data_IF_122867139723
#
_entry.id   IF_122867139723
#
_cell.length_a   1.000
_cell.length_b   1.000
_cell.length_c   1.000
_cell.angle_alpha   90.00
_cell.angle_beta   90.00
_cell.angle_gamma   90.00
#
_symmetry.space_group_name_H-M   'P 1'
#
loop_
_entity.id
_entity.type
_entity.pdbx_description
1 polymer ?
#
# COMPACT_ATOMS: atom_id res chain seq x y z
N UNK A 1 6.64 -12.33 -19.39
CA UNK A 1 7.22 -11.94 -18.48
C UNK A 1 8.51 -10.60 -18.97
N UNK A 2 8.51 -9.59 -17.76
CA UNK A 2 9.09 -8.39 -18.11
C UNK A 2 10.32 -8.41 -17.00
N UNK A 3 11.53 -7.92 -17.24
CA UNK A 3 12.27 -7.66 -15.90
C UNK A 3 12.67 -5.99 -16.10
N UNK A 4 12.87 -5.57 -14.89
CA UNK A 4 13.02 -4.19 -14.77
C UNK A 4 14.21 -4.10 -14.09
N UNK A 5 15.09 -3.20 -14.14
CA UNK A 5 15.73 -2.65 -13.01
C UNK A 5 15.07 -0.92 -12.75
N UNK A 6 14.59 -0.78 -11.55
CA UNK A 6 14.94 0.50 -11.04
C UNK A 6 15.90 0.92 -10.54
N UNK A 7 15.95 2.67 -10.22
CA UNK A 7 17.56 3.12 -10.51
C UNK A 7 18.35 2.50 -9.71
N UNK A 8 19.32 2.07 -10.02
CA UNK A 8 20.36 1.99 -9.33
C UNK A 8 20.89 0.74 -8.46
N UNK A 9 20.04 0.16 -8.03
CA UNK A 9 20.12 -1.24 -7.03
C UNK A 9 19.83 -2.34 -7.16
N UNK A 10 17.95 -2.65 -7.88
CA UNK A 10 17.29 -3.30 -7.16
C UNK A 10 16.86 -4.02 -9.31
N UNK A 11 16.88 -5.70 -9.45
CA UNK A 11 16.32 -6.22 -10.07
C UNK A 11 14.89 -6.48 -9.83
N UNK A 12 13.94 -6.30 -10.89
CA UNK A 12 12.74 -6.48 -10.64
C UNK A 12 11.80 -7.29 -11.63
N UNK A 13 11.00 -8.68 -11.23
CA UNK A 13 10.44 -9.44 -11.97
C UNK A 13 9.14 -8.84 -12.69
N UNK A 14 8.40 -8.99 -13.12
CA UNK A 14 6.94 -9.12 -14.35
C UNK A 14 6.92 -9.47 -14.76
N UNK A 15 5.65 -10.64 -13.88
CA UNK A 15 5.15 -12.23 -14.93
C UNK A 15 3.87 -11.55 -15.64
N UNK A 16 3.95 -11.27 -16.67
CA UNK A 16 2.59 -10.79 -17.51
C UNK A 16 2.81 -11.37 -19.12
N UNK A 17 1.61 -11.09 -19.90
CA UNK A 17 1.98 -11.11 -21.37
C UNK A 17 0.77 -9.55 -21.89
N UNK A 18 1.60 -9.15 -22.63
CA UNK A 18 0.13 -7.85 -23.17
C UNK A 18 0.73 -8.63 -25.43
N UNK A 19 0.34 -9.13 -25.65
CA UNK A 19 -0.20 -10.05 -27.00
C UNK A 19 0.72 -10.77 -27.00
N UNK A 20 -0.23 -11.87 -27.95
CA UNK A 20 0.58 -13.69 -28.00
C UNK A 20 1.52 -12.89 -29.30
N UNK A 21 2.17 -12.60 -29.09
CA UNK A 21 3.68 -12.88 -30.26
C UNK A 21 4.87 -14.07 -30.24
N UNK A 22 5.13 -14.79 -31.08
CA UNK A 22 6.17 -15.72 -30.74
C UNK A 22 7.36 -14.56 -30.86
N UNK A 23 8.34 -15.48 -29.96
CA UNK A 23 9.56 -14.90 -29.28
C UNK A 23 10.80 -15.11 -30.41
N UNK A 24 11.33 -14.20 -30.90
CA UNK A 24 13.17 -13.99 -31.20
C UNK A 24 13.74 -12.73 -30.63
N UNK A 25 14.79 -13.51 -29.69
CA UNK A 25 15.47 -12.13 -29.14
C UNK A 25 17.29 -12.58 -30.11
N UNK A 26 17.50 -11.54 -31.05
CA UNK A 26 18.39 -11.50 -31.55
C UNK A 26 20.20 -10.92 -31.05
N UNK A 27 19.56 -10.37 -29.92
CA UNK A 27 20.15 -8.65 -29.61
C UNK A 27 19.61 -8.12 -28.21
N UNK A 28 20.40 -8.20 -27.05
CA UNK A 28 19.71 -7.25 -25.88
C UNK A 28 20.04 -5.95 -26.14
N UNK A 29 18.80 -5.19 -26.30
CA UNK A 29 18.26 -3.84 -26.43
C UNK A 29 17.12 -3.48 -25.21
N UNK A 30 17.87 -3.43 -24.00
CA UNK A 30 16.33 -2.81 -23.30
C UNK A 30 15.75 -1.78 -23.77
N UNK A 31 14.73 -1.44 -23.52
CA UNK A 31 14.15 -0.24 -23.30
C UNK A 31 14.12 0.62 -21.94
N UNK A 32 14.81 1.85 -22.69
CA UNK A 32 14.67 2.92 -21.33
C UNK A 32 13.63 3.77 -21.11
N UNK A 33 13.51 3.94 -19.99
CA UNK A 33 11.94 4.88 -19.40
C UNK A 33 12.31 5.52 -18.34
N UNK A 34 11.68 6.83 -18.17
CA UNK A 34 11.55 7.79 -17.14
C UNK A 34 10.32 7.06 -16.51
N UNK A 35 10.28 6.64 -15.11
CA UNK A 35 8.86 6.25 -14.48
C UNK A 35 9.15 7.02 -13.30
N UNK A 36 8.19 7.67 -12.92
CA UNK A 36 7.76 8.17 -11.83
C UNK A 36 7.94 7.42 -10.59
N UNK A 37 8.28 7.83 -9.56
CA UNK A 37 8.18 6.93 -8.46
C UNK A 37 7.14 6.34 -7.71
N UNK A 38 7.30 5.17 -7.08
CA UNK A 38 5.88 4.37 -6.80
C UNK A 38 5.64 5.62 -5.58
N UNK A 39 4.55 5.77 -4.87
CA UNK A 39 4.13 7.43 -4.02
C UNK A 39 4.40 6.85 -2.31
N UNK A 40 5.14 5.52 -2.55
CA UNK A 40 5.40 5.15 -0.56
C UNK A 40 5.86 5.60 -0.11
N UNK A 41 7.33 6.46 -0.25
CA UNK A 41 8.12 7.03 0.13
C UNK A 41 8.51 8.59 -0.07
N UNK A 42 7.95 9.53 0.82
CA UNK A 42 7.77 11.23 0.21
C UNK A 42 8.79 11.35 0.16
N UNK A 43 10.19 10.85 0.35
CA UNK A 43 11.85 11.61 0.34
C UNK A 43 12.44 10.87 -1.13
N UNK A 44 11.90 10.56 -1.85
CA UNK A 44 12.62 9.96 -3.05
C UNK A 44 12.76 10.71 -4.18
N UNK A 45 13.42 11.24 -5.03
CA UNK A 45 13.48 11.59 -6.07
C UNK A 45 12.08 11.18 -7.21
N UNK A 46 11.75 12.40 -7.58
CA UNK A 46 10.42 12.13 -8.44
C UNK A 46 10.13 11.36 -9.80
N UNK A 47 11.80 11.04 -10.06
CA UNK A 47 11.42 9.67 -11.62
C UNK A 47 12.78 9.36 -11.49
N UNK A 48 13.02 7.86 -11.61
CA UNK A 48 13.59 6.99 -12.16
C UNK A 48 13.82 6.79 -13.32
N UNK A 49 15.53 6.12 -13.87
CA UNK A 49 15.47 5.64 -14.98
C UNK A 49 15.05 3.86 -15.14
N UNK A 50 14.35 3.53 -15.52
CA UNK A 50 13.80 1.71 -15.64
C UNK A 50 14.38 1.40 -17.18
N UNK A 51 15.21 0.13 -17.02
CA UNK A 51 15.37 -0.61 -18.08
C UNK A 51 14.84 -1.74 -17.88
N UNK A 52 14.05 -2.27 -19.39
CA UNK A 52 13.09 -3.18 -18.96
C UNK A 52 13.58 -3.99 -19.91
N UNK A 53 13.40 -5.17 -20.21
CA UNK A 53 13.45 -6.36 -21.27
C UNK A 53 11.91 -6.89 -21.21
N UNK A 54 11.66 -7.86 -22.22
CA UNK A 54 10.82 -8.56 -22.23
C UNK A 54 11.03 -9.78 -22.54
N UNK A 55 10.29 -11.17 -22.27
CA UNK A 55 10.51 -12.59 -22.41
C UNK A 55 9.16 -13.35 -22.61
N UNK A 56 8.91 -13.37 -23.84
CA UNK A 56 7.66 -13.74 -24.30
C UNK A 56 7.15 -15.15 -24.43
N UNK A 57 7.87 -16.02 -24.44
CA UNK A 57 7.15 -17.64 -24.44
C UNK A 57 8.50 -18.36 -23.73
N UNK A 58 7.90 -19.26 -22.89
CA UNK A 58 8.33 -20.61 -22.76
C UNK A 58 7.51 -21.59 -22.33
N UNK A 59 7.66 -23.06 -22.55
CA UNK A 59 7.20 -24.16 -21.93
C UNK A 59 7.19 -24.50 -20.39
N UNK A 60 8.18 -23.90 -19.48
CA UNK A 60 8.35 -23.56 -18.86
C UNK A 60 8.19 -22.13 -17.57
N UNK A 61 7.59 -21.90 -17.60
CA UNK A 61 7.33 -20.13 -17.03
C UNK A 61 8.11 -20.44 -16.19
N UNK A 62 8.24 -21.67 -14.83
CA UNK A 62 9.11 -21.64 -13.91
C UNK A 62 10.39 -21.72 -14.14
N UNK A 63 11.00 -22.57 -14.70
CA UNK A 63 12.57 -23.00 -14.98
C UNK A 63 12.82 -21.37 -15.73
N UNK A 64 12.19 -21.25 -16.72
CA UNK A 64 12.75 -19.97 -17.66
C UNK A 64 13.14 -18.76 -16.75
N UNK A 65 11.80 -18.53 -15.69
CA UNK A 65 11.85 -17.48 -14.91
C UNK A 65 13.31 -17.39 -13.89
N UNK A 66 13.23 -18.71 -13.39
CA UNK A 66 14.27 -18.82 -12.33
C UNK A 66 16.16 -18.75 -12.98
N UNK A 67 15.91 -19.05 -14.64
CA UNK A 67 17.18 -19.01 -15.41
C UNK A 67 17.78 -17.68 -15.18
N UNK A 68 16.56 -17.17 -16.32
CA UNK A 68 16.79 -15.49 -16.17
C UNK A 68 16.86 -14.86 -14.60
N UNK A 69 16.25 -15.17 -13.64
CA UNK A 69 16.67 -14.37 -12.82
C UNK A 69 18.21 -14.63 -12.46
N UNK A 70 18.56 -15.94 -12.39
CA UNK A 70 20.18 -16.06 -11.67
C UNK A 70 21.13 -15.76 -12.70
N UNK A 71 20.66 -15.71 -14.58
CA UNK A 71 21.50 -14.98 -15.17
C UNK A 71 21.59 -13.59 -14.62
N UNK A 72 20.30 -12.80 -15.05
CA UNK A 72 20.31 -11.62 -14.80
C UNK A 72 21.32 -10.89 -13.38
N UNK A 73 20.81 -12.11 -12.01
CA UNK A 73 21.72 -11.38 -10.98
C UNK A 73 22.82 -11.66 -11.45
N UNK A 74 24.14 -12.27 -11.70
CA UNK A 74 25.14 -12.73 -12.04
C UNK A 74 25.32 -11.88 -12.43
N UNK A 75 25.07 -11.39 -14.09
CA UNK A 75 25.42 -10.29 -15.02
C UNK A 75 25.34 -8.92 -14.13
N UNK A 76 24.26 -8.72 -13.59
CA UNK A 76 24.60 -7.31 -12.62
C UNK A 76 24.84 -7.22 -11.58
N UNK A 77 25.39 -8.45 -10.58
CA UNK A 77 26.16 -8.59 -9.24
C UNK A 77 24.88 -7.94 -8.24
N UNK A 78 23.47 -7.80 -8.80
CA UNK A 78 22.42 -8.16 -7.53
C UNK A 78 21.22 -8.91 -7.56
N UNK A 79 20.71 -9.48 -6.19
CA UNK A 79 20.18 -10.10 -6.16
C UNK A 79 17.97 -9.58 -6.91
N UNK A 80 17.33 -10.99 -6.75
CA UNK A 80 15.92 -10.07 -7.31
C UNK A 80 15.40 -9.81 -5.99
N UNK A 81 14.86 -8.57 -5.96
CA UNK A 81 14.39 -7.69 -4.58
C UNK A 81 12.80 -7.71 -5.27
N UNK A 82 12.40 -7.59 -6.01
CA UNK A 82 11.00 -7.08 -6.49
C UNK A 82 9.75 -8.33 -7.35
N UNK A 83 8.89 -8.49 -6.76
CA UNK A 83 8.40 -9.21 -8.26
C UNK A 83 6.38 -8.67 -8.35
N UNK A 84 6.26 -9.05 -9.73
CA UNK A 84 5.23 -8.85 -9.92
C UNK A 84 4.25 -9.73 -10.59
N UNK A 85 3.05 -9.97 -10.25
CA UNK A 85 2.01 -11.98 -10.88
C UNK A 85 0.94 -10.97 -11.49
N UNK A 86 0.44 -10.88 -12.86
CA UNK A 86 -0.76 -10.81 -13.41
C UNK A 86 -1.55 -12.07 -13.77
N UNK A 87 -2.23 -12.32 -12.56
CA UNK A 87 -2.96 -13.75 -12.39
C UNK A 87 -4.23 -13.89 -13.68
N UNK A 88 -4.56 -13.11 -14.62
CA UNK A 88 -5.19 -13.32 -15.56
C UNK A 88 -4.67 -13.98 -16.77
N UNK A 89 -3.67 -14.07 -16.90
CA UNK A 89 -2.48 -14.34 -17.80
C UNK A 89 -2.40 -15.88 -17.45
N UNK A 90 -2.42 -16.29 -16.54
CA UNK A 90 -1.78 -17.93 -16.27
C UNK A 90 -2.88 -18.81 -15.39
N UNK A 91 -2.79 -19.79 -15.83
CA UNK A 91 -3.51 -20.71 -15.06
C UNK A 91 -2.98 -21.23 -13.48
N UNK A 92 -4.24 -21.26 -12.49
CA UNK A 92 -3.79 -21.44 -10.94
C UNK A 92 -2.75 -22.51 -10.83
N UNK A 93 -2.90 -23.33 -11.32
CA UNK A 93 -1.48 -24.26 -10.87
C UNK A 93 0.05 -23.45 -11.68
N UNK A 94 0.30 -22.91 -12.72
CA UNK A 94 1.12 -22.36 -13.15
C UNK A 94 1.65 -20.98 -11.78
N UNK A 95 0.51 -20.40 -11.54
CA UNK A 95 0.49 -19.35 -10.40
C UNK A 95 1.25 -20.09 -9.11
N UNK A 96 0.33 -21.06 -8.34
CA UNK A 96 0.83 -22.08 -7.11
C UNK A 96 2.42 -22.46 -7.30
N UNK A 97 2.75 -22.86 -8.78
CA UNK A 97 4.11 -23.70 -8.71
C UNK A 97 4.85 -22.35 -8.91
N UNK A 98 4.75 -20.92 -9.51
CA UNK A 98 5.64 -19.71 -9.08
C UNK A 98 5.56 -19.32 -7.77
N UNK A 99 4.82 -19.29 -7.13
CA UNK A 99 4.65 -19.14 -5.58
C UNK A 99 5.49 -20.43 -4.86
N UNK A 100 5.05 -21.33 -5.25
CA UNK A 100 6.13 -22.29 -4.25
C UNK A 100 7.84 -22.01 -4.56
N UNK A 101 8.52 -21.64 -5.58
CA UNK A 101 9.55 -21.51 -5.89
C UNK A 101 10.06 -19.91 -5.54
N UNK A 102 8.83 -19.02 -5.24
CA UNK A 102 9.28 -18.17 -4.32
C UNK A 102 9.72 -17.79 -3.13
N UNK A 103 8.54 -19.03 -2.51
CA UNK A 103 8.68 -19.31 -1.21
C UNK A 103 9.87 -19.44 -0.27
N UNK A 104 10.86 -20.43 -1.51
CA UNK A 104 12.17 -20.98 -1.27
C UNK A 104 13.24 -19.31 -1.41
N UNK A 105 12.60 -18.00 -1.86
CA UNK A 105 13.79 -17.35 -1.97
C UNK A 105 13.61 -16.38 -1.21
N UNK A 106 14.30 -16.46 -0.06
CA UNK A 106 14.09 -15.57 0.86
C UNK A 106 14.25 -13.69 0.77
N UNK A 107 14.75 -13.42 -0.29
CA UNK A 107 15.55 -12.51 -0.82
C UNK A 107 14.33 -11.34 -1.34
N UNK A 108 13.14 -11.62 -1.37
CA UNK A 108 12.13 -10.84 -1.97
C UNK A 108 11.75 -10.23 -1.23
N UNK A 109 11.53 -8.63 -1.13
CA UNK A 109 11.87 -7.26 -0.43
C UNK A 109 10.00 -6.95 -1.22
N UNK A 110 9.53 -6.94 -2.12
CA UNK A 110 8.49 -6.31 -2.78
C UNK A 110 7.61 -7.20 -3.27
N UNK A 111 6.62 -7.77 -3.05
CA UNK A 111 5.71 -8.61 -4.02
C UNK A 111 4.23 -7.89 -4.21
N UNK A 112 3.93 -7.96 -5.67
CA UNK A 112 2.76 -7.32 -6.58
C UNK A 112 1.87 -8.27 -6.89
N UNK A 113 0.71 -8.47 -6.65
CA UNK A 113 -0.24 -9.45 -7.67
C UNK A 113 -1.51 -8.90 -7.90
N UNK A 114 -1.63 -9.16 -9.40
CA UNK A 114 -3.09 -8.90 -9.65
C UNK A 114 -4.03 -9.20 -10.55
N UNK A 115 -5.03 -9.53 -10.11
CA UNK A 115 -6.15 -9.89 -10.38
C UNK A 115 -7.14 -9.32 -11.41
N UNK A 116 -7.55 -9.00 -12.59
CA UNK A 116 -9.14 -7.96 -12.91
C UNK A 116 -10.63 -9.16 -12.08
N UNK A 117 -10.03 -10.30 -12.31
CA UNK A 117 -11.10 -11.36 -12.22
C UNK A 117 -11.12 -11.98 -10.96
N UNK A 118 -12.21 -12.69 -10.18
CA UNK A 118 -12.09 -13.40 -8.34
C UNK A 118 -10.84 -14.22 -8.75
N UNK A 119 -10.31 -14.49 -7.91
CA UNK A 119 -9.89 -16.10 -7.87
C UNK A 119 -10.03 -16.83 -6.70
N UNK A 120 -9.73 -18.09 -7.13
CA UNK A 120 -10.26 -19.22 -5.61
C UNK A 120 -9.78 -18.79 -4.34
N UNK A 121 -10.55 -19.02 -3.34
CA UNK A 121 -9.85 -19.04 -2.39
C UNK A 121 -8.42 -20.04 -2.00
N UNK A 122 -8.48 -21.12 -2.60
CA UNK A 122 -7.22 -21.59 -2.59
C UNK A 122 -6.04 -21.08 -2.45
N UNK A 123 -5.70 -20.89 -3.92
CA UNK A 123 -4.93 -19.51 -4.81
C UNK A 123 -4.66 -18.48 -4.18
N UNK A 124 -5.53 -17.78 -3.45
CA UNK A 124 -5.35 -16.76 -2.29
C UNK A 124 -5.03 -17.19 -1.04
N UNK A 125 -5.38 -17.81 -0.73
CA UNK A 125 -4.68 -18.69 0.02
C UNK A 125 -2.83 -18.96 0.13
N UNK A 126 -2.71 -19.96 -0.86
CA UNK A 126 -1.37 -19.87 -1.28
C UNK A 126 -0.51 -18.88 -1.63
N UNK A 127 -0.89 -17.87 -2.01
CA UNK A 127 -0.19 -16.79 -2.27
C UNK A 127 -0.11 -16.07 -1.07
N UNK A 128 -0.90 -15.86 -0.09
CA UNK A 128 -0.96 -15.21 1.14
C UNK A 128 0.48 -15.80 2.16
N UNK A 129 0.16 -17.13 2.12
CA UNK A 129 0.69 -17.69 2.79
C UNK A 129 2.49 -18.20 2.49
N UNK A 130 2.57 -18.43 1.26
CA UNK A 130 3.96 -18.35 0.25
C UNK A 130 4.84 -16.73 -0.08
N UNK A 131 4.21 -16.09 0.21
CA UNK A 131 4.86 -14.63 -0.27
C UNK A 131 6.06 -13.92 1.22
N UNK A 132 7.21 -13.72 0.18
CA UNK A 132 7.98 -13.32 1.59
C UNK A 132 8.19 -12.11 1.48
N UNK A 133 7.61 -11.16 1.37
CA UNK A 133 7.70 -9.68 1.49
C UNK A 133 7.89 -8.72 2.53
N UNK A 134 9.19 -8.07 2.75
CA UNK A 134 9.43 -7.54 3.91
C UNK A 134 9.10 -6.09 3.73
N UNK A 135 9.38 -5.76 2.55
CA UNK A 135 9.19 -3.92 2.54
C UNK A 135 7.31 -3.67 1.69
N UNK A 136 7.26 -4.27 0.88
CA UNK A 136 6.00 -4.05 -0.04
C UNK A 136 5.19 -5.16 0.32
N UNK A 137 3.75 -4.84 0.24
CA UNK A 137 2.94 -6.32 -0.16
C UNK A 137 1.92 -5.45 -0.88
N UNK A 138 1.44 -6.02 -1.79
CA UNK A 138 0.48 -5.02 -2.78
C UNK A 138 -0.50 -6.16 -3.49
N UNK A 139 -1.71 -6.55 -3.02
CA UNK A 139 -2.49 -7.65 -3.15
C UNK A 139 -3.95 -7.22 -3.61
N UNK A 140 -3.90 -7.10 -5.38
CA UNK A 140 -4.98 -6.46 -6.19
C UNK A 140 -5.71 -7.57 -6.82
N UNK A 141 -6.40 -8.62 -5.97
CA UNK A 141 -7.31 -9.41 -6.75
C UNK A 141 -8.48 -9.22 -5.78
N UNK A 142 -9.79 -10.13 -6.40
CA UNK A 142 -10.90 -10.20 -5.35
C UNK A 142 -10.95 -12.00 -5.06
N UNK A 143 -10.85 -12.60 -3.57
CA UNK A 143 -11.35 -13.36 -3.55
C UNK A 143 -12.67 -14.32 -3.96
N UNK A 144 -12.98 -15.07 -4.10
CA UNK A 144 -14.41 -15.27 -4.23
C UNK A 144 -15.03 -15.64 -3.14
N UNK A 145 -15.09 -15.95 -2.19
CA UNK A 145 -15.53 -16.41 -0.53
C UNK A 145 -15.06 -15.48 0.28
N UNK A 146 -13.62 -15.16 0.79
CA UNK A 146 -12.59 -14.12 1.43
C UNK A 146 -13.00 -14.25 2.73
N UNK A 147 -14.11 -15.07 3.50
CA UNK A 147 -14.72 -14.96 4.55
C UNK A 147 -13.73 -15.86 5.82
N UNK A 148 -13.07 -16.68 5.25
CA UNK A 148 -11.54 -17.27 5.67
C UNK A 148 -10.76 -16.85 6.01
N UNK A 149 -9.95 -15.72 5.66
CA UNK A 149 -8.64 -15.05 5.42
C UNK A 149 -8.25 -14.46 6.59
N UNK A 150 -7.23 -14.38 7.26
CA UNK A 150 -6.80 -13.91 8.44
C UNK A 150 -5.72 -13.60 8.12
N UNK A 151 -5.52 -12.46 8.89
CA UNK A 151 -3.76 -11.17 8.78
C UNK A 151 -2.87 -12.49 8.93
N UNK A 152 -3.07 -13.23 9.90
CA UNK A 152 -1.78 -14.19 11.03
C UNK A 152 -1.42 -15.16 9.71
N UNK A 153 -1.74 -15.28 8.72
CA UNK A 153 -1.29 -16.18 7.76
C UNK A 153 -0.04 -15.58 6.93
N UNK A 154 -0.05 -14.29 7.08
CA UNK A 154 1.27 -13.62 6.33
C UNK A 154 2.50 -14.45 6.65
N UNK A 155 3.31 -14.81 6.16
CA UNK A 155 4.49 -15.40 6.74
C UNK A 155 5.59 -14.40 7.33
N UNK A 156 5.40 -13.33 6.66
CA UNK A 156 6.12 -11.57 7.42
C UNK A 156 5.02 -10.31 7.14
N UNK A 157 5.86 -9.58 7.70
CA UNK A 157 4.92 -8.32 8.39
C UNK A 157 5.44 -7.49 7.39
N UNK A 158 5.13 -7.10 6.35
CA UNK A 158 5.89 -6.03 4.86
C UNK A 158 5.81 -4.85 6.33
N UNK A 159 6.61 -3.70 5.44
CA UNK A 159 6.46 -2.50 6.04
C UNK A 159 5.13 -1.61 5.63
N UNK A 160 5.09 -1.61 4.08
CA UNK A 160 4.05 -1.45 3.39
C UNK A 160 3.00 -2.44 2.94
N UNK A 161 1.91 -2.61 3.28
CA UNK A 161 0.86 -3.25 2.44
C UNK A 161 -0.75 -2.42 2.09
N UNK A 162 -0.53 -2.96 1.38
CA UNK A 162 -1.63 -2.52 0.23
C UNK A 162 -2.59 -3.43 -0.10
N UNK A 163 -3.83 -3.77 0.30
CA UNK A 163 -5.10 -4.81 -0.09
C UNK A 163 -6.15 -4.17 -0.52
N UNK A 164 -6.42 -4.33 -1.84
CA UNK A 164 -7.39 -3.97 -3.13
C UNK A 164 -9.25 -3.99 -2.60
N UNK A 165 -8.72 -5.31 -2.23
CA UNK A 165 -10.26 -6.53 -2.11
C UNK A 165 -10.71 -6.74 -0.75
N UNK A 166 -10.60 -5.55 0.55
CA UNK A 166 -10.37 -5.70 1.88
C UNK A 166 -11.40 -5.73 2.97
N UNK A 167 -12.58 -6.44 2.34
CA UNK A 167 -13.92 -6.75 2.76
C UNK A 167 -13.70 -7.61 3.70
N UNK A 168 -13.08 -8.31 3.71
CA UNK A 168 -12.63 -9.65 4.71
C UNK A 168 -11.92 -9.37 5.86
N UNK A 169 -11.33 -7.67 6.07
CA UNK A 169 -10.86 -7.42 7.40
C UNK A 169 -11.26 -6.89 7.97
N UNK A 170 -11.67 -7.50 9.13
CA UNK A 170 -11.87 -7.01 10.43
C UNK A 170 -11.87 -5.78 10.98
N UNK A 171 -12.04 -5.29 11.72
CA UNK A 171 -11.63 -3.99 12.82
C UNK A 171 -10.77 -4.44 13.75
N UNK A 172 -11.16 -5.95 13.94
CA UNK A 172 -10.32 -6.72 15.35
C UNK A 172 -8.58 -7.17 15.27
N UNK A 173 -8.78 -7.74 13.31
CA UNK A 173 -7.38 -7.66 12.64
C UNK A 173 -7.01 -6.38 12.43
N UNK A 174 -7.23 -5.68 12.26
CA UNK A 174 -6.79 -4.04 11.61
C UNK A 174 -5.75 -3.40 12.70
N UNK A 175 -6.59 -3.61 13.90
CA UNK A 175 -5.67 -3.67 15.63
C UNK A 175 -4.45 -4.03 15.46
N UNK A 176 -4.25 -5.20 15.19
CA UNK A 176 -2.96 -6.03 15.46
C UNK A 176 -1.88 -6.15 14.09
N UNK A 177 -2.67 -5.10 12.59
CA UNK A 177 -1.82 -5.37 12.26
C UNK A 177 -0.25 -4.88 12.27
N UNK A 178 0.76 -5.10 12.27
CA UNK A 178 2.31 -5.08 12.20
C UNK A 178 2.95 -3.85 11.38
N UNK A 179 2.27 -3.73 10.46
CA UNK A 179 2.80 -3.10 8.93
C UNK A 179 2.57 -1.44 9.58
N UNK A 180 3.95 -0.80 8.85
CA UNK A 180 3.80 0.62 9.08
C UNK A 180 2.49 1.23 8.37
N UNK A 181 2.42 1.14 7.37
CA UNK A 181 1.88 1.70 5.75
C UNK A 181 0.65 0.90 5.57
N UNK A 182 -0.91 0.69 5.82
CA UNK A 182 -1.76 -0.12 5.65
C UNK A 182 -2.13 0.81 4.81
N UNK A 183 -2.78 -0.06 3.35
CA UNK A 183 -3.63 0.62 2.73
C UNK A 183 -5.20 -0.37 2.52
N UNK A 184 -6.94 -0.10 2.32
CA UNK A 184 -7.46 -1.15 2.51
C UNK A 184 -7.95 -0.45 1.60
N UNK A 185 -8.85 -1.02 0.61
CA UNK A 185 -9.62 -0.51 -0.60
C UNK A 185 -10.87 -1.47 -0.50
N UNK A 186 -11.99 -0.68 -0.84
CA UNK A 186 -12.93 -1.66 -1.03
C UNK A 186 -13.71 -1.99 0.25
N UNK A 187 -13.36 -1.94 1.17
CA UNK A 187 -13.20 -2.01 2.51
C UNK A 187 -14.78 -2.27 3.63
N UNK A 188 -14.91 -3.14 4.22
CA UNK A 188 -16.39 -3.34 5.09
C UNK A 188 -16.35 -2.52 6.32
N UNK A 189 -15.24 -2.01 6.40
CA UNK A 189 -15.23 -0.94 7.75
C UNK A 189 -15.69 0.27 7.14
N UNK A 190 -16.25 1.02 8.54
CA UNK A 190 -17.49 2.01 8.47
C UNK A 190 -16.93 2.93 9.19
N UNK A 191 -18.01 4.25 9.52
CA UNK A 191 -17.99 5.25 9.97
C UNK A 191 -17.78 5.06 11.77
N UNK A 192 -18.47 3.89 12.46
CA UNK A 192 -19.16 3.12 13.59
C UNK A 192 -17.23 2.82 13.39
N UNK A 193 -16.88 1.87 12.72
CA UNK A 193 -15.43 1.60 13.43
C UNK A 193 -14.23 2.39 13.77
N UNK A 194 -14.40 3.54 12.47
CA UNK A 194 -13.28 4.44 12.40
C UNK A 194 -13.51 5.69 14.11
N UNK A 195 -14.67 5.72 14.41
CA UNK A 195 -14.83 6.28 15.61
C UNK A 195 -14.85 5.58 16.59
N UNK A 196 -14.50 4.31 16.82
CA UNK A 196 -14.12 2.96 17.86
C UNK A 196 -12.68 3.35 17.57
N UNK A 197 -12.02 3.79 16.52
CA UNK A 197 -10.38 3.55 16.26
C UNK A 197 -9.91 5.15 16.86
N UNK A 198 -10.68 6.19 16.71
CA UNK A 198 -10.51 7.25 17.54
C UNK A 198 -10.57 7.06 18.88
N UNK A 199 -11.51 6.59 19.19
CA UNK A 199 -11.76 6.00 20.88
C UNK A 199 -10.84 5.64 21.57
N UNK A 200 -10.29 4.22 20.59
CA UNK A 200 -9.26 3.61 21.51
C UNK A 200 -7.94 4.43 21.56
N UNK A 201 -7.47 4.99 20.42
CA UNK A 201 -6.46 5.89 21.03
C UNK A 201 -6.61 6.78 21.55
N UNK A 202 -7.34 7.61 21.83
CA UNK A 202 -7.49 8.83 22.87
C UNK A 202 -7.95 8.28 24.69
N UNK A 203 -7.90 7.02 24.73
CA UNK A 203 -7.84 6.51 25.75
C UNK A 203 -6.67 5.38 26.06
N UNK A 204 -5.87 5.69 25.14
CA UNK A 204 -4.34 5.58 24.97
C UNK A 204 -3.75 3.73 24.46
N UNK A 205 -4.65 3.33 23.43
CA UNK A 205 -4.04 2.31 22.52
C UNK A 205 -3.37 3.02 21.89
N UNK A 206 -2.07 2.73 21.18
CA UNK A 206 -1.32 3.09 20.29
C UNK A 206 -0.94 1.84 18.79
N UNK A 207 -1.03 1.92 17.82
CA UNK A 207 -1.11 0.90 16.63
C UNK A 207 0.02 0.77 16.52
N UNK A 208 0.55 -0.52 15.89
CA UNK A 208 1.91 -0.97 15.06
C UNK A 208 2.15 0.04 14.17
N UNK A 209 0.83 0.35 13.18
CA UNK A 209 1.21 0.95 12.12
C UNK A 209 0.71 2.44 12.41
N UNK A 210 1.30 3.75 11.52
CA UNK A 210 1.81 4.90 11.52
C UNK A 210 0.47 5.77 10.31
N UNK A 211 0.81 5.07 9.48
CA UNK A 211 -0.31 5.22 8.29
C UNK A 211 -1.25 4.37 7.90
N UNK A 212 -2.79 4.46 8.40
CA UNK A 212 -3.92 3.76 7.67
C UNK A 212 -4.51 4.52 6.77
N UNK A 213 -4.63 3.97 5.52
CA UNK A 213 -6.19 4.39 4.51
C UNK A 213 -7.08 3.08 4.62
N UNK A 214 -7.99 3.37 4.38
CA UNK A 214 -9.21 2.43 3.79
C UNK A 214 -10.52 3.28 2.85
N UNK A 215 -10.55 2.91 1.85
CA UNK A 215 -12.08 2.78 0.98
C UNK A 215 -12.97 2.09 1.28
N UNK A 216 -13.75 2.87 2.27
CA UNK A 216 -15.33 2.46 2.88
C UNK A 216 -16.23 2.23 0.86
N UNK A 217 -17.13 1.00 1.35
CA UNK A 217 -18.26 1.10 0.75
C UNK A 217 -19.31 1.83 0.80
N UNK A 218 -19.19 2.88 2.01
CA UNK A 218 -20.39 3.44 2.04
C UNK A 218 -19.75 5.04 2.38
N UNK A 219 -20.40 6.31 2.42
CA UNK A 219 -20.13 6.99 2.31
C UNK A 219 -19.73 7.23 4.20
N UNK A 220 -18.09 8.29 3.85
CA UNK A 220 -17.56 8.47 5.08
C UNK A 220 -17.95 9.88 5.69
N UNK A 221 -17.90 10.14 6.98
CA UNK A 221 -18.35 11.23 7.56
C UNK A 221 -17.21 11.61 8.67
N UNK A 222 -16.28 12.03 8.04
CA UNK A 222 -15.10 12.96 9.35
C UNK A 222 -16.02 13.49 10.17
N UNK A 223 -17.13 14.19 10.40
CA UNK A 223 -17.34 14.73 11.13
C UNK A 223 -17.94 13.86 12.48
N UNK A 224 -18.58 12.85 12.18
CA UNK A 224 -18.83 11.71 12.82
C UNK A 224 -17.91 11.14 14.39
N UNK A 225 -16.81 10.99 13.29
CA UNK A 225 -15.32 10.41 14.39
C UNK A 225 -15.26 11.07 15.76
N UNK A 226 -15.31 12.60 15.72
CA UNK A 226 -15.21 13.32 16.59
C UNK A 226 -16.67 14.06 17.51
N UNK A 227 -17.89 13.58 16.94
CA UNK A 227 -19.04 13.95 17.70
C UNK A 227 -19.10 14.11 19.13
N UNK A 228 -19.48 14.98 19.64
CA UNK A 228 -19.61 15.19 21.04
C UNK A 228 -18.17 15.99 21.36
N UNK A 229 -17.39 16.06 20.74
CA UNK A 229 -15.86 17.12 21.13
C UNK A 229 -16.04 18.35 20.72
N UNK A 230 -15.76 19.13 21.68
CA UNK A 230 -15.80 20.51 21.39
C UNK A 230 -14.27 20.71 20.09
N UNK A 231 -14.63 21.66 18.48
CA UNK A 231 -13.07 22.05 18.04
C UNK A 231 -13.00 23.13 17.75
N UNK A 232 -12.10 23.62 17.81
CA UNK A 232 -11.92 24.75 16.95
C UNK A 232 -11.98 24.70 15.18
N UNK A 233 -11.79 25.51 14.27
CA UNK A 233 -11.85 25.65 12.96
C UNK A 233 -10.49 26.26 12.98
N UNK A 234 -9.62 25.60 11.85
CA UNK A 234 -7.79 26.53 12.00
C UNK A 234 -7.90 27.20 10.44
N UNK A 235 -6.92 28.38 10.37
CA UNK A 235 -7.03 28.71 8.99
C UNK A 235 -5.93 28.34 8.43
N UNK A 236 -6.21 28.20 7.15
CA UNK A 236 -5.13 27.51 6.21
C UNK A 236 -3.64 27.47 6.39
N UNK A 237 -2.83 28.74 6.86
CA UNK A 237 -1.85 29.02 6.45
C UNK A 237 -0.59 28.33 7.77
N UNK A 238 -1.28 28.21 9.06
CA UNK A 238 -0.86 28.23 10.20
C UNK A 238 -1.00 26.68 10.46
N UNK A 239 -1.20 25.54 9.83
CA UNK A 239 -1.50 24.31 10.22
C UNK A 239 -0.11 23.06 9.37
N UNK A 240 1.06 23.63 9.45
CA UNK A 240 2.00 22.72 8.88
C UNK A 240 2.44 21.78 10.02
N UNK A 241 2.73 22.39 11.00
CA UNK A 241 3.41 21.59 11.82
C UNK A 241 2.79 21.59 13.35
N UNK A 242 3.17 20.60 14.17
CA UNK A 242 3.18 20.26 15.24
C UNK A 242 3.01 21.27 16.66
N UNK A 243 3.90 22.75 16.71
CA UNK A 243 4.07 23.30 17.43
C UNK A 243 2.80 24.42 17.86
N UNK A 244 2.10 24.51 16.61
CA UNK A 244 0.89 25.42 16.14
C UNK A 244 0.04 25.19 16.94
N UNK A 245 -0.49 23.84 17.08
CA UNK A 245 -1.52 22.99 17.96
C UNK A 245 -1.23 23.17 19.14
N UNK A 246 -0.09 22.20 19.96
CA UNK A 246 1.02 22.03 21.06
C UNK A 246 0.51 23.53 21.76
N UNK A 247 0.61 24.95 21.52
CA UNK A 247 0.50 25.94 21.64
C UNK A 247 -0.95 26.09 22.65
N UNK A 248 -1.82 25.79 21.76
CA UNK A 248 -3.48 25.75 22.10
C UNK A 248 -3.52 24.83 23.41
N UNK A 249 -2.95 24.91 24.81
CA UNK A 249 -3.88 23.86 25.70
C UNK A 249 -4.68 23.71 25.83
N UNK A 250 -6.20 24.16 25.61
CA UNK A 250 -6.99 24.57 26.12
C UNK A 250 -7.79 23.72 24.83
N UNK A 251 -7.45 22.97 23.53
CA UNK A 251 -8.66 22.44 22.73
C UNK A 251 -7.39 21.36 22.70
N UNK A 252 -7.74 20.46 21.96
CA UNK A 252 -7.63 18.73 21.83
C UNK A 252 -8.14 17.87 20.43
N UNK A 253 -8.89 19.25 19.54
CA UNK A 253 -9.72 18.77 18.66
C UNK A 253 -9.63 19.84 17.70
N UNK A 254 -8.80 19.77 16.34
CA UNK A 254 -8.68 20.99 15.47
C UNK A 254 -8.98 20.74 14.11
N UNK A 255 -10.09 21.31 14.14
CA UNK A 255 -10.68 20.96 12.52
C UNK A 255 -10.14 21.76 10.81
N UNK A 256 -9.27 20.90 10.06
CA UNK A 256 -8.58 21.56 8.53
C UNK A 256 -8.96 21.37 7.24
N UNK A 257 -8.89 22.27 6.83
CA UNK A 257 -9.35 21.70 5.24
C UNK A 257 -8.42 22.24 4.04
N UNK A 258 -7.87 21.28 3.50
CA UNK A 258 -6.48 21.65 2.75
C UNK A 258 -6.47 21.23 1.33
N UNK A 259 -5.87 21.22 0.53
CA UNK A 259 -6.11 21.36 -1.31
C UNK A 259 -4.38 21.05 -1.00
N UNK A 260 -4.24 19.47 -1.51
CA UNK A 260 -2.80 18.77 -2.21
C UNK A 260 -3.67 18.81 -3.03
N UNK A 261 -2.06 19.19 -4.14
CA UNK A 261 -1.84 19.09 -5.55
C UNK A 261 -0.81 17.95 -5.75
N UNK A 262 -1.28 16.82 -6.26
CA UNK A 262 -0.24 16.26 -7.16
C UNK A 262 0.09 15.89 -8.87
N UNK A 263 0.83 15.11 -9.61
CA UNK A 263 0.85 15.19 -11.12
C UNK A 263 -0.41 14.80 -11.79
N UNK A 264 -1.18 13.52 -10.82
CA UNK A 264 -2.66 13.33 -10.83
C UNK A 264 -3.48 14.15 -11.28
N UNK A 265 -3.46 15.57 -10.45
CA UNK A 265 -4.32 16.46 -10.06
C UNK A 265 -4.77 16.95 -8.85
N UNK A 266 -5.69 17.10 -8.17
CA UNK A 266 -5.85 17.95 -6.44
C UNK A 266 -6.58 17.19 -5.89
N UNK A 267 -6.71 17.55 -4.62
CA UNK A 267 -7.74 16.99 -3.66
C UNK A 267 -7.75 17.59 -2.94
N UNK A 268 -9.29 18.10 -2.30
CA UNK A 268 -9.79 18.19 -1.07
C UNK A 268 -9.79 17.53 0.20
N UNK A 269 -9.08 17.93 0.80
CA UNK A 269 -8.68 16.79 1.98
C UNK A 269 -9.41 17.47 3.33
N UNK A 270 -9.88 17.70 3.95
CA UNK A 270 -11.03 17.73 5.63
C UNK A 270 -11.16 16.57 6.30
N UNK A 271 -10.27 17.21 7.63
CA UNK A 271 -10.91 16.54 8.54
C UNK A 271 -10.43 17.38 10.03
N UNK A 272 -9.58 16.57 11.08
CA UNK A 272 -9.09 16.80 12.21
C UNK A 272 -7.46 16.50 12.51
N UNK A 273 -6.96 17.33 13.18
CA UNK A 273 -5.74 16.97 14.31
C UNK A 273 -6.41 16.90 15.71
N UNK A 274 -5.80 15.71 16.03
CA UNK A 274 -6.52 15.30 17.47
C UNK A 274 -5.35 15.13 18.41
N UNK A 275 -5.03 16.17 19.39
CA UNK A 275 -3.99 15.76 20.74
C UNK A 275 -4.41 14.78 21.31
N UNK A 276 -3.38 13.91 22.16
CA UNK A 276 -3.83 13.00 23.19
C UNK A 276 -3.36 13.74 24.43
N UNK A 277 -4.32 13.63 25.40
CA UNK A 277 -4.29 14.55 27.02
C UNK A 277 -2.69 13.93 27.39
N UNK A 278 -2.66 12.47 27.18
CA UNK A 278 -1.53 11.93 27.77
C UNK A 278 -0.07 12.35 27.94
N UNK A 279 0.01 11.99 26.58
CA UNK A 279 1.78 11.84 26.35
C UNK A 279 1.69 13.22 24.90
N UNK A 280 0.55 14.20 24.47
CA UNK A 280 0.66 15.20 23.67
C UNK A 280 1.31 14.70 22.41
N UNK A 281 0.72 13.53 21.87
CA UNK A 281 0.37 13.05 20.78
C UNK A 281 -0.33 13.38 19.61
N UNK A 282 -0.12 13.38 18.68
CA UNK A 282 -0.69 14.32 17.40
C UNK A 282 -1.33 12.78 16.61
N UNK A 283 -3.01 12.79 16.26
CA UNK A 283 -3.17 12.29 15.18
C UNK A 283 -4.03 13.08 14.04
N UNK A 284 -3.94 12.76 12.87
CA UNK A 284 -4.50 13.47 11.61
C UNK A 284 -5.44 12.41 10.82
N UNK A 285 -6.46 12.78 11.04
CA UNK A 285 -7.80 12.01 10.75
C UNK A 285 -8.41 12.91 9.37
N UNK A 286 -8.33 12.28 7.87
CA UNK A 286 -9.04 13.19 7.23
C UNK A 286 -10.34 12.28 6.38
N UNK A 287 -10.27 12.57 5.72
CA UNK A 287 -11.25 11.91 4.25
C UNK A 287 -11.39 12.88 2.88
N UNK A 288 -10.83 12.24 1.85
CA UNK A 288 -10.99 12.63 0.92
C UNK A 288 -12.40 11.82 -0.31
N UNK A 289 -12.65 12.59 -1.04
CA UNK A 289 -13.54 11.65 -2.26
C UNK A 289 -15.25 11.07 -1.65
N UNK A 290 -15.72 11.48 -0.17
CA UNK A 290 -16.85 10.88 0.30
C UNK A 290 -16.60 9.45 0.75
N UNK A 291 -14.90 8.84 0.22
CA UNK A 291 -15.12 7.49 0.39
C UNK A 291 -13.88 6.79 1.15
N UNK A 292 -12.92 7.78 1.18
CA UNK A 292 -11.78 7.51 1.49
C UNK A 292 -11.07 8.30 2.70
N UNK A 293 -10.85 7.27 3.81
CA UNK A 293 -10.65 7.94 4.92
C UNK A 293 -9.10 7.43 5.49
N UNK A 294 -8.50 8.32 6.49
CA UNK A 294 -6.95 8.22 6.40
C UNK A 294 -6.87 8.41 8.30
N UNK A 295 -6.25 8.15 8.68
CA UNK A 295 -5.57 8.19 9.87
C UNK A 295 -3.44 8.40 10.09
N UNK A 296 -3.37 8.97 10.52
CA UNK A 296 -1.96 9.42 10.93
C UNK A 296 -1.80 9.41 12.13
N UNK A 297 -0.61 8.67 12.64
CA UNK A 297 -0.11 8.90 14.22
C UNK A 297 1.29 9.96 12.96
N UNK A 298 1.48 11.12 13.59
CA UNK A 298 2.14 12.22 13.44
C UNK A 298 3.83 11.63 13.99
N UNK A 299 4.70 12.67 13.40
CA UNK A 299 5.76 12.62 13.93
C UNK A 299 5.95 13.15 15.55
N UNK A 300 6.51 12.60 16.37
CA UNK A 300 7.32 13.17 17.78
C UNK A 300 7.80 14.53 17.71
N UNK A 301 7.75 15.15 16.69
CA UNK A 301 8.82 16.18 16.05
C UNK A 301 7.54 17.68 16.08
N UNK A 302 7.79 18.46 17.35
CA UNK A 302 6.94 19.25 16.96
C UNK A 302 6.65 20.48 15.63
N UNK A 303 8.02 20.27 15.31
CA UNK A 303 8.56 21.24 13.87
C UNK A 303 8.76 20.68 12.53
N UNK A 304 7.87 19.58 12.93
CA UNK A 304 8.11 18.63 11.60
C UNK A 304 6.36 19.02 11.02
N UNK A 305 6.72 19.23 9.70
CA UNK A 305 5.47 19.24 8.64
C UNK A 305 4.52 17.88 9.37
N UNK A 306 2.86 18.46 9.37
CA UNK A 306 1.92 17.09 9.25
C UNK A 306 2.31 16.26 8.23
N UNK A 307 1.99 14.44 8.08
CA UNK A 307 2.25 13.99 7.14
C UNK A 307 0.76 13.49 6.60
N UNK A 308 0.51 14.09 5.87
CA UNK A 308 -0.77 13.61 4.46
C UNK A 308 0.21 13.07 3.80
N UNK A 309 -1.13 11.90 2.65
CA UNK A 309 -0.69 11.03 1.66
C UNK A 309 -2.12 11.42 0.75
N UNK A 310 -1.64 11.22 -0.82
CA UNK A 310 -2.78 10.88 -1.78
C UNK A 310 -2.61 9.75 -2.10
N UNK A 311 -3.22 8.34 -2.04
CA UNK A 311 -3.86 7.51 -2.76
C UNK A 311 -4.63 7.83 -4.43
N UNK A 312 -3.67 6.69 -4.90
CA UNK A 312 -4.24 6.77 -6.79
C UNK A 312 -5.57 6.36 -6.91
N UNK A 313 -6.46 5.57 -6.03
CA UNK A 313 -7.89 5.37 -5.76
C UNK A 313 -8.97 7.05 -5.93
N UNK A 314 -8.34 7.86 -5.37
CA UNK A 314 -8.83 8.92 -5.11
C UNK A 314 -9.35 9.39 -6.18
N UNK A 315 -8.34 9.09 -7.21
CA UNK A 315 -8.68 10.17 -8.73
C UNK A 315 -9.78 8.74 -9.78
N UNK A 316 -9.85 7.71 -8.74
CA UNK A 316 -10.61 6.55 -9.83
C UNK A 316 -12.31 6.49 -9.32
N UNK A 317 -12.41 6.91 -7.99
CA UNK A 317 -13.90 6.79 -7.73
C UNK A 317 -14.27 8.40 -7.75
#
# INVERSE_FOLDING_TARGET
>A
MRFLSCPVTDLVLKIGSIKGERFQIEEWVPEEKMVPYKEWLPDDHPYGVEYTTHVFHSENLVFTSKSWVSYLSDLFNVSLKALHLDCDLHGEEEIDSVMELISEENRIEAFEIKSEKSISDCLALSIINRQNATLELNLSFKPQGGDTFQFDFFRHSPRFLNIDHSHWISLEQLVDIPSENVHLCRSNLSNSDFRRLVKMWREGWTPAWKCLMFESLDELNVDSYVRGLTFENMELNSLQCGNTILSKKRIQVHRFRSKVTIARGAIIKSGYHLVRESDESIVTITQEKGRIGWFYIQKNDPTANFHTRIHTRSFEI
#
